data_IF_093844233992
#
_entry.id   IF_093844233992
#
_cell.length_a   1.000
_cell.length_b   1.000
_cell.length_c   1.000
_cell.angle_alpha   90.00
_cell.angle_beta   90.00
_cell.angle_gamma   90.00
#
_symmetry.space_group_name_H-M   'P 1'
#
loop_
_entity.id
_entity.type
_entity.pdbx_description
1 polymer ?
#
# COMPACT_ATOMS: atom_id res chain seq x y z
N UNK A 1 0.04 -21.28 20.02
CA UNK A 1 1.18 -20.48 19.17
C UNK A 1 0.30 -19.93 18.41
N UNK A 2 0.09 -18.42 18.89
CA UNK A 2 -1.07 -17.57 18.73
C UNK A 2 0.00 -16.97 17.33
N UNK A 3 -0.88 -16.70 16.13
CA UNK A 3 -0.04 -15.59 15.28
C UNK A 3 -0.74 -14.11 15.30
N UNK A 4 0.02 -13.51 15.89
CA UNK A 4 -0.39 -12.12 16.08
C UNK A 4 -0.47 -12.03 14.12
N UNK A 5 -2.11 -11.69 13.99
CA UNK A 5 -2.20 -11.18 12.72
C UNK A 5 -2.41 -9.67 12.86
N UNK A 6 -1.08 -9.45 12.07
CA UNK A 6 -0.82 -7.99 11.91
C UNK A 6 -1.56 -7.07 11.11
N UNK A 7 -2.52 -7.74 10.62
CA UNK A 7 -3.37 -7.31 9.57
C UNK A 7 -4.95 -6.04 10.23
N UNK A 8 -4.85 -6.08 11.41
CA UNK A 8 -5.97 -5.82 12.42
C UNK A 8 -5.22 -4.47 12.58
N UNK A 9 -3.70 -4.18 12.94
CA UNK A 9 -3.40 -3.42 13.53
C UNK A 9 -2.74 -2.07 12.32
N UNK A 10 -2.62 -0.98 12.66
CA UNK A 10 -1.90 -0.09 11.93
C UNK A 10 -0.36 -0.25 11.98
N UNK A 11 0.53 -0.40 10.70
CA UNK A 11 1.52 -0.50 10.80
C UNK A 11 2.42 0.75 9.68
N UNK A 12 3.18 1.42 10.49
CA UNK A 12 3.69 2.52 9.88
C UNK A 12 4.90 1.68 8.25
N UNK A 13 4.77 2.38 7.87
CA UNK A 13 5.76 2.23 6.16
C UNK A 13 6.56 3.47 5.61
N UNK A 14 7.52 3.45 5.36
CA UNK A 14 8.09 4.33 4.34
C UNK A 14 8.95 3.42 3.61
N UNK A 15 8.47 4.08 2.17
CA UNK A 15 9.39 3.30 1.00
C UNK A 15 9.53 4.82 0.05
N UNK A 16 10.56 4.23 -1.01
CA UNK A 16 11.19 4.67 -2.21
C UNK A 16 10.12 4.57 -3.79
N UNK A 17 9.14 4.96 -4.01
CA UNK A 17 8.71 4.92 -5.81
C UNK A 17 9.50 5.55 -6.25
N UNK A 18 10.42 4.04 -7.04
CA UNK A 18 11.40 4.83 -8.31
C UNK A 18 10.95 5.48 -9.37
N UNK A 19 11.62 7.06 -9.99
CA UNK A 19 11.47 7.29 -10.84
C UNK A 19 10.72 6.38 -12.18
N UNK A 20 9.97 7.33 -13.09
CA UNK A 20 9.54 6.53 -14.34
C UNK A 20 8.59 5.59 -14.40
N UNK A 21 7.51 5.21 -13.98
CA UNK A 21 7.04 3.69 -13.71
C UNK A 21 7.44 3.38 -12.86
N UNK A 22 8.37 3.65 -11.82
CA UNK A 22 8.66 2.54 -10.53
C UNK A 22 7.82 1.71 -9.70
N UNK A 23 8.63 1.28 -9.25
CA UNK A 23 7.51 0.27 -8.24
C UNK A 23 8.24 0.78 -6.77
N UNK A 24 7.66 1.06 -5.69
CA UNK A 24 7.90 0.42 -4.41
C UNK A 24 6.49 -0.44 -3.82
N UNK A 25 6.87 -0.45 -2.49
CA UNK A 25 5.76 -1.30 -2.05
C UNK A 25 6.32 -1.19 -0.02
N UNK A 26 5.12 -1.47 0.65
CA UNK A 26 4.99 -1.43 2.21
C UNK A 26 5.90 -3.39 2.44
N UNK A 27 5.85 -3.55 4.20
CA UNK A 27 6.26 -4.47 4.25
C UNK A 27 5.24 -5.50 4.14
N UNK A 28 5.16 -6.34 4.26
CA UNK A 28 3.69 -7.37 4.72
C UNK A 28 3.28 -7.52 5.79
N UNK A 29 1.87 -7.51 5.54
CA UNK A 29 1.08 -7.93 7.27
C UNK A 29 0.13 -8.96 6.77
N UNK A 30 0.49 -10.66 7.15
CA UNK A 30 -0.85 -11.49 7.21
C UNK A 30 -1.83 -10.86 7.92
N UNK A 31 -3.10 -11.12 6.40
CA UNK A 31 -4.44 -10.89 6.32
C UNK A 31 -5.23 -11.44 7.44
N UNK A 32 -6.19 -10.98 8.13
CA UNK A 32 -6.65 -11.31 9.41
C UNK A 32 -7.95 -11.75 8.63
N UNK A 33 -8.83 -10.92 7.71
CA UNK A 33 -10.03 -10.71 7.18
C UNK A 33 -9.92 -11.30 6.00
N UNK A 34 -10.56 -11.92 5.28
CA UNK A 34 -10.60 -12.35 3.79
C UNK A 34 -11.44 -11.24 3.21
N UNK A 35 -11.38 -10.99 2.20
CA UNK A 35 -11.45 -9.80 1.05
C UNK A 35 -11.79 -8.54 1.73
N UNK A 36 -11.39 -8.15 2.98
CA UNK A 36 -11.40 -7.21 3.68
C UNK A 36 -10.63 -6.10 2.95
N UNK A 37 -10.98 -5.00 3.13
CA UNK A 37 -10.62 -3.53 2.13
C UNK A 37 -9.10 -3.29 2.93
N UNK A 38 -7.99 -3.22 2.10
CA UNK A 38 -6.80 -2.79 2.94
C UNK A 38 -6.77 -0.68 3.13
N UNK A 39 -6.79 -0.50 4.26
CA UNK A 39 -6.81 0.95 4.39
C UNK A 39 -4.99 1.33 4.94
N UNK A 40 -5.01 2.25 3.98
CA UNK A 40 -3.85 3.43 4.14
C UNK A 40 -4.02 4.76 4.35
N UNK A 41 -3.30 5.50 5.19
CA UNK A 41 -2.85 6.69 5.70
C UNK A 41 -1.56 7.32 5.31
N UNK A 42 -1.57 7.69 3.85
CA UNK A 42 -0.36 8.68 3.74
C UNK A 42 0.01 9.97 4.03
N UNK A 43 0.75 9.97 4.71
CA UNK A 43 1.41 11.09 5.74
C UNK A 43 2.28 12.03 4.78
N UNK A 44 3.13 11.36 3.72
CA UNK A 44 4.34 12.25 2.69
C UNK A 44 4.18 11.39 1.42
N UNK A 45 3.93 11.97 0.67
CA UNK A 45 4.45 11.64 -0.88
C UNK A 45 5.43 12.09 -1.64
N UNK A 46 6.43 12.87 -1.05
CA UNK A 46 7.21 13.47 -1.70
C UNK A 46 6.65 15.14 -1.78
N UNK A 47 5.96 15.26 -1.61
CA UNK A 47 5.54 16.94 -0.97
C UNK A 47 4.63 17.22 -2.46
N UNK A 48 4.68 17.68 -3.16
CA UNK A 48 4.07 17.60 -4.41
C UNK A 48 3.70 16.45 -5.50
N UNK A 49 4.32 15.28 -5.34
CA UNK A 49 4.20 14.03 -5.88
C UNK A 49 2.57 13.64 -5.66
N UNK A 50 2.06 12.50 -6.56
CA UNK A 50 1.29 11.57 -6.58
C UNK A 50 1.96 10.70 -6.74
N UNK A 51 1.60 9.12 -6.55
CA UNK A 51 1.65 7.98 -7.02
C UNK A 51 0.21 7.35 -6.69
N UNK A 52 0.36 5.80 -7.71
CA UNK A 52 -0.71 5.52 -6.90
C UNK A 52 -0.69 4.01 -6.28
N UNK A 53 -1.88 3.48 -5.62
CA UNK A 53 -1.28 2.69 -4.59
C UNK A 53 -2.25 1.82 -5.13
N UNK A 54 -2.40 0.54 -5.22
CA UNK A 54 -2.97 -0.75 -4.78
C UNK A 54 -2.61 -1.94 -3.85
N UNK A 55 -3.86 -2.59 -3.27
CA UNK A 55 -3.80 -4.06 -2.44
C UNK A 55 -3.25 -4.96 -3.57
N UNK A 56 -1.80 -5.92 -2.87
CA UNK A 56 -1.02 -6.90 -3.50
C UNK A 56 -1.03 -8.05 -2.41
N UNK A 57 -1.49 -9.43 -2.95
CA UNK A 57 -1.04 -10.84 -2.47
C UNK A 57 -0.54 -11.65 -3.08
N UNK A 58 -0.68 -12.82 -2.72
CA UNK A 58 0.88 -13.88 -3.58
C UNK A 58 0.16 -14.22 -4.82
N UNK A 59 -1.11 -13.93 -4.87
CA UNK A 59 -2.01 -14.59 -6.44
C UNK A 59 -2.71 -13.39 -6.55
N UNK A 60 -2.83 -12.17 -6.06
CA UNK A 60 -3.60 -10.99 -6.17
C UNK A 60 -3.32 -9.99 -6.49
N UNK A 61 -3.49 -8.72 -7.40
CA UNK A 61 -3.19 -7.56 -7.42
C UNK A 61 -4.70 -7.06 -7.78
N UNK A 62 -4.56 -6.00 -6.42
CA UNK A 62 -6.33 -5.15 -6.63
C UNK A 62 -6.04 -4.36 -7.73
N UNK A 63 -6.79 -3.61 -8.33
CA UNK A 63 -7.09 -1.97 -9.12
C UNK A 63 -6.41 -1.53 -8.65
N UNK A 64 -5.41 -0.21 -9.09
CA UNK A 64 -5.01 1.07 -8.63
C UNK A 64 -5.83 1.43 -8.39
N UNK A 65 -6.15 2.39 -6.88
CA UNK A 65 -6.11 3.97 -6.53
C UNK A 65 -5.17 5.19 -7.37
N UNK A 66 -5.54 5.78 -7.78
CA UNK A 66 -4.70 7.06 -8.63
C UNK A 66 -4.91 7.49 -7.58
N UNK A 67 -3.53 8.74 -7.96
CA UNK A 67 -3.49 10.04 -7.48
C UNK A 67 -3.68 10.35 -5.91
N UNK A 68 -2.99 9.40 -5.12
CA UNK A 68 -2.21 9.18 -3.60
C UNK A 68 -1.21 10.58 -3.51
N UNK A 69 -2.28 11.74 -2.66
CA UNK A 69 -1.30 12.68 -2.23
C UNK A 69 -0.55 12.37 -0.71
N UNK A 70 -0.18 13.42 0.16
CA UNK A 70 0.12 14.02 1.16
C UNK A 70 -1.11 14.07 1.91
N UNK A 71 -1.13 13.16 2.97
CA UNK A 71 -2.18 13.40 4.66
C UNK A 71 -3.75 12.48 3.64
N UNK A 72 -3.13 11.79 2.82
CA UNK A 72 -4.55 10.74 2.07
C UNK A 72 -4.79 9.52 2.58
N UNK A 73 -6.09 9.45 2.80
CA UNK A 73 -6.38 8.29 3.15
C UNK A 73 -7.34 7.32 2.21
N UNK A 74 -7.25 6.12 1.74
CA UNK A 74 -7.88 5.55 0.96
C UNK A 74 -8.08 3.83 1.56
N UNK A 75 -9.18 3.68 0.64
CA UNK A 75 -9.35 2.22 1.53
C UNK A 75 -9.60 0.97 -0.19
N UNK A 76 -8.31 0.32 -0.22
CA UNK A 76 -8.16 -0.29 -1.22
C UNK A 76 -8.89 -1.81 -1.34
N UNK A 77 -9.43 -1.83 -2.01
CA UNK A 77 -10.64 -3.59 -2.57
C UNK A 77 -9.30 -3.98 -3.17
N UNK A 78 -10.16 -5.60 -2.53
CA UNK A 78 -9.08 -6.64 -3.20
C UNK A 78 -9.84 -8.13 -2.95
N UNK A 79 -9.71 -9.08 -3.08
CA UNK A 79 -9.94 -10.49 -3.13
C UNK A 79 -9.25 -11.54 -2.26
N UNK A 80 -7.94 -11.10 -1.37
CA UNK A 80 -6.96 -11.71 -0.80
C UNK A 80 -7.62 -12.36 0.18
N UNK A 81 -7.39 -13.93 0.67
CA UNK A 81 -8.10 -14.55 1.69
C UNK A 81 -6.88 -14.30 2.78
N UNK A 82 -8.03 -14.45 3.94
CA UNK A 82 -7.21 -14.50 5.39
C UNK A 82 -6.34 -15.18 5.49
N UNK A 83 -5.14 -15.40 5.89
CA UNK A 83 -4.07 -16.33 6.41
C UNK A 83 -2.98 -15.44 4.92
N UNK A 84 -2.97 -14.97 3.94
CA UNK A 84 -2.21 -14.39 3.06
C UNK A 84 -1.43 -13.42 3.06
N UNK A 85 0.04 -13.31 3.01
CA UNK A 85 0.35 -12.22 3.13
C UNK A 85 -0.14 -10.52 2.45
N UNK A 86 -0.13 -9.50 2.60
CA UNK A 86 -0.77 -8.37 1.78
C UNK A 86 0.57 -7.33 1.87
N UNK A 87 0.26 -6.28 1.12
CA UNK A 87 1.15 -5.55 0.99
C UNK A 87 0.66 -4.62 0.29
N UNK A 88 0.78 -3.59 0.38
CA UNK A 88 0.51 -2.23 -0.67
C UNK A 88 1.50 -1.75 -1.44
N UNK A 89 1.40 -2.23 -2.66
CA UNK A 89 2.21 -1.79 -3.88
C UNK A 89 1.77 -0.27 -4.80
N UNK A 90 3.13 0.31 -4.52
CA UNK A 90 2.94 2.15 -5.22
C UNK A 90 3.53 1.89 -6.88
N UNK A 91 2.83 3.22 -7.66
CA UNK A 91 3.41 2.92 -8.59
C UNK A 91 3.47 4.58 -9.11
N UNK A 92 4.63 5.12 -9.86
CA UNK A 92 5.19 6.38 -10.26
C UNK A 92 4.42 6.36 -11.63
N UNK A 93 3.50 7.70 -11.85
CA UNK A 93 3.62 7.96 -13.23
C UNK A 93 5.20 7.84 -14.22
N UNK A 94 4.81 7.74 -15.76
CA UNK A 94 5.92 7.44 -16.47
C UNK A 94 6.65 9.36 -16.88
N UNK A 95 5.82 10.01 -16.31
CA UNK A 95 6.20 11.06 -16.39
C UNK A 95 7.04 11.78 -15.29
N UNK A 96 6.44 10.73 -13.95
CA UNK A 96 7.87 11.54 -12.48
C UNK A 96 9.23 10.72 -13.24
N UNK A 97 9.70 12.08 -12.81
CA UNK A 97 11.35 11.95 -13.74
C UNK A 97 12.20 11.80 -12.06
N UNK A 98 11.65 11.96 -10.90
CA UNK A 98 12.08 11.54 -9.47
C UNK A 98 11.48 10.78 -8.80
N UNK A 99 12.54 10.28 -7.86
CA UNK A 99 12.00 9.30 -6.78
C UNK A 99 11.23 9.92 -5.64
N UNK A 100 9.92 9.15 -5.34
CA UNK A 100 9.23 9.45 -4.57
C UNK A 100 9.27 8.67 -3.46
N UNK A 101 9.34 9.53 -2.12
CA UNK A 101 9.42 9.33 -1.27
C UNK A 101 7.57 8.85 -0.58
N UNK A 102 7.35 7.80 -0.07
CA UNK A 102 5.99 8.07 0.66
C UNK A 102 6.21 7.08 1.81
N UNK A 103 5.36 7.59 2.74
CA UNK A 103 5.36 7.27 4.25
C UNK A 103 3.78 7.26 4.83
N UNK A 104 3.23 6.62 5.69
CA UNK A 104 2.08 6.71 6.05
C UNK A 104 2.00 5.31 6.96
N UNK A 105 0.63 5.14 7.37
CA UNK A 105 0.64 4.31 7.93
C UNK A 105 -0.40 2.83 7.50
N UNK A 106 -0.82 1.65 7.61
CA UNK A 106 -1.56 1.13 7.06
C UNK A 106 -1.93 -0.32 7.65
N UNK A 107 -3.06 -1.01 7.47
CA UNK A 107 -3.39 -2.57 7.80
C UNK A 107 -3.65 -3.39 6.87
N UNK A 108 -3.91 -4.70 6.84
CA UNK A 108 -4.58 -5.26 5.73
C UNK A 108 -6.35 -5.85 6.02
N UNK A 109 -6.27 -5.53 7.09
CA UNK A 109 -7.57 -6.21 7.98
C UNK A 109 -7.52 -7.62 7.75
#
# INVERSE_FOLDING_TARGET
MGAAYAGNSYSSFSTTVPRINGLGSTGYQTKAISNAHVQFNSTMVGGNYVVDARAEGPSYAGPWSRNVDDGDARSLTNTINSGSNTRISFSNDLTTLQNVQVSGKWRSQ
#
